data_IF_636961681054
#
_entry.id   IF_636961681054
#
_cell.length_a   1.000
_cell.length_b   1.000
_cell.length_c   1.000
_cell.angle_alpha   90.00
_cell.angle_beta   90.00
_cell.angle_gamma   90.00
#
_symmetry.space_group_name_H-M   'P 1'
#
loop_
_entity.id
_entity.type
_entity.pdbx_description
1 polymer ?
#
# COMPACT_ATOMS: atom_id res chain seq x y z
N UNK A 1 20.40 12.45 -3.99
CA UNK A 1 18.93 11.18 -4.67
C UNK A 1 18.43 11.57 -5.92
N UNK A 2 18.69 10.68 -6.38
CA UNK A 2 17.61 11.89 -7.86
C UNK A 2 16.60 12.05 -7.51
N UNK A 3 16.15 12.85 -8.21
CA UNK A 3 14.26 13.62 -8.07
C UNK A 3 13.43 12.46 -7.98
N UNK A 4 13.71 11.47 -9.00
CA UNK A 4 12.34 10.36 -9.06
C UNK A 4 12.54 9.44 -7.38
N UNK A 5 13.68 9.65 -7.64
CA UNK A 5 13.44 8.86 -5.74
C UNK A 5 12.82 9.87 -4.60
N UNK A 6 13.48 10.91 -4.90
CA UNK A 6 12.37 11.86 -3.74
C UNK A 6 11.15 11.53 -3.82
N UNK A 7 10.26 12.15 -4.87
CA UNK A 7 9.17 11.77 -5.53
C UNK A 7 8.37 10.85 -4.71
N UNK A 8 8.78 9.58 -5.11
CA UNK A 8 8.62 8.25 -4.91
C UNK A 8 8.44 8.25 -3.32
N UNK A 9 9.89 8.67 -2.43
CA UNK A 9 9.12 8.73 -0.99
C UNK A 9 8.27 9.39 -0.49
N UNK A 10 7.90 10.81 -1.34
CA UNK A 10 6.88 11.52 -1.08
C UNK A 10 5.95 10.86 -1.14
N UNK A 11 5.33 10.12 -2.10
CA UNK A 11 4.45 9.37 -2.63
C UNK A 11 3.53 8.46 -1.87
N UNK A 12 5.16 7.70 -1.17
CA UNK A 12 5.09 6.57 -0.03
C UNK A 12 4.17 7.16 0.95
N UNK A 13 4.99 8.40 1.67
CA UNK A 13 4.25 9.31 2.62
C UNK A 13 3.11 9.22 2.36
N UNK A 14 2.74 10.12 1.54
CA UNK A 14 1.32 10.64 1.55
C UNK A 14 0.43 9.55 1.05
N UNK A 15 0.91 8.02 0.59
CA UNK A 15 -0.23 6.96 0.38
C UNK A 15 0.31 6.71 1.41
N UNK A 16 0.95 6.72 2.83
CA UNK A 16 0.55 5.96 4.32
C UNK A 16 -0.15 6.75 4.72
N UNK A 17 0.18 8.76 5.25
CA UNK A 17 -0.59 9.30 5.88
C UNK A 17 -2.23 9.57 5.39
N UNK A 18 -2.35 9.68 4.65
CA UNK A 18 -3.67 10.09 3.93
C UNK A 18 -4.38 9.29 4.38
N UNK A 19 -4.69 7.59 3.68
CA UNK A 19 -5.70 6.69 4.00
C UNK A 19 -5.67 6.26 5.30
N UNK A 20 -4.93 6.55 6.11
CA UNK A 20 -4.65 6.07 7.12
C UNK A 20 -5.51 7.12 8.39
N UNK A 21 -5.06 7.93 8.24
CA UNK A 21 -5.57 9.33 8.90
C UNK A 21 -7.15 9.19 8.68
N UNK A 22 -7.91 8.67 7.69
CA UNK A 22 -8.86 8.98 7.41
C UNK A 22 -9.51 7.47 7.68
N UNK A 23 -9.11 6.35 8.19
CA UNK A 23 -9.44 5.45 8.75
C UNK A 23 -9.49 5.27 10.43
N UNK A 24 -8.42 6.27 11.10
CA UNK A 24 -8.49 6.06 12.03
C UNK A 24 -9.01 7.51 12.93
N UNK A 25 -9.55 8.83 12.10
CA UNK A 25 -10.78 9.27 12.23
C UNK A 25 -12.16 9.01 12.25
N UNK A 26 -12.61 7.60 11.15
CA UNK A 26 -13.94 7.12 11.31
C UNK A 26 -13.81 6.22 12.22
N UNK A 27 -12.95 5.45 12.30
CA UNK A 27 -13.02 4.35 13.87
C UNK A 27 -12.89 5.23 14.98
N UNK A 28 -12.77 6.67 15.17
CA UNK A 28 -12.89 7.11 16.14
C UNK A 28 -14.24 7.90 16.26
N UNK A 29 -14.89 8.09 15.39
CA UNK A 29 -15.95 8.85 15.41
C UNK A 29 -17.00 8.17 15.47
N UNK A 30 -17.04 6.57 15.32
CA UNK A 30 -17.90 5.48 15.00
C UNK A 30 -17.66 4.53 16.14
N UNK A 31 -16.88 4.68 16.58
CA UNK A 31 -16.25 3.21 17.44
C UNK A 31 -16.50 2.01 17.49
N UNK A 32 -16.86 1.66 15.78
CA UNK A 32 -17.08 0.27 15.29
C UNK A 32 -15.60 -0.59 15.09
N UNK A 33 -14.27 0.19 15.61
CA UNK A 33 -13.32 -0.54 15.20
C UNK A 33 -13.12 -0.91 14.28
N UNK A 34 -12.22 -2.44 13.60
CA UNK A 34 -11.45 -2.55 12.31
C UNK A 34 -13.10 -3.58 11.55
N UNK A 35 -13.50 -3.84 12.41
CA UNK A 35 -14.77 -4.86 11.44
C UNK A 35 -15.94 -3.87 11.04
N UNK A 36 -16.13 -2.97 11.69
CA UNK A 36 -17.12 -1.79 11.32
C UNK A 36 -16.39 -1.00 9.82
N UNK A 37 -14.99 -1.03 9.87
CA UNK A 37 -14.41 -0.77 8.33
C UNK A 37 -14.90 -1.77 7.45
N UNK A 38 -14.42 -2.92 7.86
CA UNK A 38 -14.82 -4.06 6.53
C UNK A 38 -16.21 -3.88 5.80
N UNK A 39 -17.18 -3.61 6.96
CA UNK A 39 -18.78 -3.76 6.89
C UNK A 39 -18.70 -1.98 5.82
N UNK A 40 -18.02 -1.31 6.34
CA UNK A 40 -18.36 0.05 5.51
C UNK A 40 -17.42 -0.59 4.16
N UNK A 41 -16.61 -0.76 4.12
CA UNK A 41 -15.92 -1.37 2.31
C UNK A 41 -16.77 -1.81 1.95
N UNK A 42 -17.69 -2.89 2.28
CA UNK A 42 -18.75 -3.83 1.50
C UNK A 42 -19.87 -3.30 1.80
N UNK A 43 -20.28 -1.83 1.91
CA UNK A 43 -21.67 -1.54 1.97
C UNK A 43 -22.66 -1.39 0.87
N UNK A 44 -21.68 -1.20 -0.06
CA UNK A 44 -22.28 -1.04 -1.54
C UNK A 44 -21.27 -1.20 -2.78
N UNK A 45 -22.03 -1.20 -3.93
CA UNK A 45 -21.24 -2.11 -4.99
C UNK A 45 -19.98 -1.23 -5.49
N UNK A 46 -20.32 0.01 -5.19
CA UNK A 46 -19.05 1.33 -5.71
C UNK A 46 -17.89 1.14 -4.76
N UNK A 47 -18.18 1.10 -3.26
CA UNK A 47 -17.01 1.21 -2.51
C UNK A 47 -16.27 -0.68 -2.33
N UNK A 48 -17.46 -1.63 -2.61
CA UNK A 48 -16.92 -3.13 -2.47
C UNK A 48 -16.11 -2.82 -4.06
N UNK A 49 -16.36 -2.60 -5.09
CA UNK A 49 -15.70 -2.17 -6.15
C UNK A 49 -14.42 -1.79 -5.85
N UNK A 50 -14.26 -0.49 -5.48
CA UNK A 50 -12.70 -0.26 -4.96
C UNK A 50 -12.08 -0.84 -3.88
N UNK A 51 -12.52 -1.12 -3.26
CA UNK A 51 -11.92 -2.34 -2.29
C UNK A 51 -11.31 -4.03 -3.10
N UNK A 52 -12.25 -4.34 -3.86
CA UNK A 52 -11.95 -5.38 -4.58
C UNK A 52 -10.71 -4.81 -5.87
N UNK A 53 -10.66 -3.85 -6.29
CA UNK A 53 -9.43 -3.09 -7.42
C UNK A 53 -8.36 -3.04 -6.55
N UNK A 54 -8.65 -2.63 -5.26
CA UNK A 54 -7.14 -2.29 -4.23
C UNK A 54 -6.43 -3.88 -4.16
N UNK A 55 -7.87 -4.55 -3.34
CA UNK A 55 -6.83 -6.16 -3.09
C UNK A 55 -6.36 -7.07 -4.65
N UNK A 56 -6.69 -6.92 -5.49
CA UNK A 56 -6.23 -7.15 -6.78
C UNK A 56 -4.74 -6.50 -7.14
N UNK A 57 -4.61 -5.02 -6.77
CA UNK A 57 -3.79 -4.20 -7.03
C UNK A 57 -2.82 -4.71 -6.05
N UNK A 58 -2.70 -4.80 -4.46
CA UNK A 58 -2.22 -5.18 -3.96
C UNK A 58 -1.39 -6.80 -4.21
N UNK A 59 -1.96 -7.54 -4.55
CA UNK A 59 -2.01 -9.27 -5.00
C UNK A 59 -0.30 -9.13 -5.92
N UNK A 60 -1.04 -8.86 -6.95
CA UNK A 60 -0.16 -8.49 -8.11
C UNK A 60 1.17 -7.50 -7.76
N UNK A 61 1.06 -6.78 -6.92
CA UNK A 61 2.28 -6.00 -7.03
C UNK A 61 3.40 -6.86 -5.76
N UNK A 62 2.65 -7.79 -4.81
CA UNK A 62 3.16 -8.68 -4.09
C UNK A 62 3.70 -10.12 -4.89
N UNK A 63 2.91 -10.21 -5.71
CA UNK A 63 3.18 -11.55 -7.02
C UNK A 63 4.37 -10.95 -7.51
N UNK A 64 4.17 -9.50 -7.89
CA UNK A 64 5.95 -8.95 -8.64
C UNK A 64 7.24 -8.31 -7.60
N UNK A 65 6.83 -8.53 -6.53
CA UNK A 65 7.92 -8.27 -5.62
C UNK A 65 8.77 -9.53 -5.50
N UNK A 66 7.80 -10.53 -5.36
CA UNK A 66 8.36 -12.31 -4.89
C UNK A 66 8.99 -12.58 -6.26
N UNK A 67 8.68 -12.36 -7.54
CA UNK A 67 9.26 -12.88 -8.72
C UNK A 67 10.52 -11.98 -9.07
N UNK A 68 10.56 -10.20 -8.48
CA UNK A 68 11.79 -9.69 -8.35
C UNK A 68 12.98 -10.17 -7.75
N UNK A 69 12.28 -10.17 -6.82
CA UNK A 69 13.84 -11.21 -5.60
C UNK A 69 14.06 -12.42 -5.52
N UNK A 70 13.45 -13.10 -6.77
CA UNK A 70 13.60 -14.74 -6.96
C UNK A 70 15.18 -14.11 -7.95
N UNK A 71 14.64 -13.53 -9.08
CA UNK A 71 15.56 -12.85 -9.93
C UNK A 71 16.86 -12.43 -9.77
N UNK A 72 16.44 -11.08 -8.92
CA UNK A 72 17.83 -9.94 -8.83
C UNK A 72 18.28 -10.39 -7.33
N UNK A 73 17.79 -11.37 -6.25
CA UNK A 73 17.85 -11.13 -4.93
C UNK A 73 18.12 -10.19 -3.96
N UNK A 74 17.46 -9.04 -4.85
CA UNK A 74 17.06 -7.99 -3.90
C UNK A 74 16.12 -8.14 -2.41
N UNK A 75 16.66 -8.25 -1.34
CA UNK A 75 15.82 -8.73 -0.54
C UNK A 75 15.41 -7.72 0.08
N UNK A 76 15.80 -6.31 -0.04
CA UNK A 76 15.49 -5.12 0.63
C UNK A 76 13.91 -4.78 0.22
N UNK A 77 13.51 -5.28 -1.21
CA UNK A 77 12.36 -5.18 -1.97
C UNK A 77 11.44 -5.65 -0.88
N UNK A 78 11.37 -6.53 -0.12
CA UNK A 78 10.52 -7.45 0.53
C UNK A 78 10.03 -6.80 1.58
N UNK A 79 10.62 -5.60 1.93
CA UNK A 79 9.96 -4.70 2.92
C UNK A 79 8.74 -3.73 2.57
N UNK A 80 8.38 -3.69 0.89
CA UNK A 80 7.45 -3.60 0.21
C UNK A 80 6.14 -4.16 0.51
N UNK A 81 6.09 -5.03 0.63
CA UNK A 81 4.92 -6.34 1.04
C UNK A 81 4.72 -5.84 2.39
N UNK A 82 5.24 -5.93 3.51
CA UNK A 82 4.09 -5.10 5.01
C UNK A 82 3.67 -3.97 4.99
N UNK A 83 4.15 -2.85 3.88
CA UNK A 83 3.86 -1.77 3.67
C UNK A 83 2.44 -2.27 2.87
N UNK A 84 2.78 -2.74 2.02
CA UNK A 84 1.52 -2.91 0.96
C UNK A 84 0.33 -3.94 2.11
N UNK A 85 0.28 -4.37 2.80
CA UNK A 85 -0.48 -5.72 3.50
C UNK A 85 -1.05 -4.25 4.55
N UNK A 86 -0.18 -3.53 5.58
CA UNK A 86 -0.57 -2.87 6.78
C UNK A 86 -0.79 -1.49 6.34
N UNK A 87 -0.42 -0.88 5.45
CA UNK A 87 -0.97 0.16 5.56
C UNK A 87 -1.87 0.68 3.72
N UNK A 88 -1.18 -0.51 2.66
CA UNK A 88 -2.00 -0.30 1.54
C UNK A 88 -1.22 0.14 -0.01
N UNK A 89 -1.76 -0.40 -0.84
CA UNK A 89 -0.98 -0.50 -2.03
C UNK A 89 -0.71 1.01 -2.24
N UNK A 90 -1.16 2.10 -2.25
CA UNK A 90 -0.66 3.64 -1.90
C UNK A 90 0.51 3.65 -1.39
N UNK A 91 0.83 3.11 -0.47
CA UNK A 91 2.71 3.36 0.34
C UNK A 91 3.14 2.26 0.18
N UNK A 92 3.05 1.14 -0.43
CA UNK A 92 3.41 -0.20 -1.07
C UNK A 92 3.63 0.11 -2.15
N UNK A 93 3.64 0.63 -3.36
CA UNK A 93 3.80 0.48 -4.61
C UNK A 93 4.91 1.51 -4.60
N UNK A 94 4.72 3.10 -4.25
CA UNK A 94 6.14 4.31 -4.90
C UNK A 94 6.73 3.68 -3.75
N UNK A 95 6.81 2.89 -2.60
CA UNK A 95 7.89 2.29 -1.60
C UNK A 95 8.81 1.20 -2.04
N UNK A 96 8.28 0.58 -3.17
CA UNK A 96 8.98 -0.46 -3.82
C UNK A 96 9.74 0.05 -5.02
N UNK A 97 9.23 1.29 -5.67
CA UNK A 97 10.12 2.02 -6.64
C UNK A 97 11.01 2.23 -6.24
N UNK A 98 11.02 2.99 -4.96
CA UNK A 98 12.01 3.90 -4.21
C UNK A 98 12.99 2.87 -4.13
N UNK A 99 12.50 1.50 -3.37
CA UNK A 99 13.57 0.60 -3.29
C UNK A 99 14.18 0.13 -4.43
N UNK A 100 13.60 -0.13 -5.40
CA UNK A 100 14.14 -0.75 -7.22
C UNK A 100 15.19 0.34 -7.61
N UNK A 101 15.00 1.71 -7.65
CA UNK A 101 15.63 2.33 -8.23
C UNK A 101 17.00 3.10 -7.56
N UNK A 102 17.49 2.22 -6.26
CA UNK A 102 19.02 2.43 -5.85
C UNK A 102 19.77 1.95 -7.05
N UNK A 103 20.92 2.39 -6.59
CA UNK A 103 22.32 2.18 -7.98
C UNK A 103 22.44 1.36 -7.38
N UNK A 104 22.85 0.04 -7.76
CA UNK A 104 23.75 -1.01 -7.63
C UNK A 104 25.22 -1.09 -7.28
#
# INVERSE_FOLDING_TARGET
MSGLRILYLLLAIWGAVHPLSLMFGWMAETGAGLSGMIDTWMANGAVAGLSWDLMIAALALILWICAEVYVRRNWSSLLAIPATLLIGVGCGLPLYLFLRTRPV
#
